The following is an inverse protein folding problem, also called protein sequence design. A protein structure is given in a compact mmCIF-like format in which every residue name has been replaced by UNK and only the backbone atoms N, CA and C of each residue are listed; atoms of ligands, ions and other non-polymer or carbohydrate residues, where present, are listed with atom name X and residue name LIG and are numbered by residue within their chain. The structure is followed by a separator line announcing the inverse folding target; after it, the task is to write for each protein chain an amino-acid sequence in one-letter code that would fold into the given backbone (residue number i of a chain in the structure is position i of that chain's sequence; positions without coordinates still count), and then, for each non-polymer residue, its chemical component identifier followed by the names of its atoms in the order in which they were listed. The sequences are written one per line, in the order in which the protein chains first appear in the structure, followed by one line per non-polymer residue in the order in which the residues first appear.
data_IF_887125025585
#
_entry.id   IF_887125025585
#
_cell.length_a   1.000
_cell.length_b   1.000
_cell.length_c   1.000
_cell.angle_alpha   90.00
_cell.angle_beta   90.00
_cell.angle_gamma   90.00
#
_symmetry.space_group_name_H-M   'P 1'
#
loop_
_entity.id
_entity.type
_entity.pdbx_description
1 polymer ?
#
# COMPACT_ATOMS: atom_id res chain seq x y z
N UNK A 1 -2.09 -13.66 -9.28
CA UNK A 1 -3.02 -14.55 -8.51
C UNK A 1 -4.05 -13.38 -8.19
N UNK A 2 -5.80 -13.17 -8.51
CA UNK A 2 -6.67 -12.30 -8.27
C UNK A 2 -7.21 -12.35 -7.11
N UNK A 3 -6.71 -11.19 -6.07
CA UNK A 3 -7.28 -10.92 -4.83
C UNK A 3 -8.17 -9.47 -4.86
N UNK A 4 -9.57 -9.65 -3.69
CA UNK A 4 -10.02 -8.30 -3.73
C UNK A 4 -9.04 -7.50 -2.61
N UNK A 5 -8.68 -6.15 -3.04
CA UNK A 5 -8.28 -5.40 -1.87
C UNK A 5 -9.30 -4.30 -1.80
N UNK A 6 -9.30 -4.42 -0.41
CA UNK A 6 -10.45 -3.29 0.55
C UNK A 6 -9.60 -1.98 0.56
N UNK A 7 -10.18 -0.67 0.06
CA UNK A 7 -10.63 0.32 0.11
C UNK A 7 -10.20 1.26 1.48
N UNK A 8 -9.37 0.89 2.31
CA UNK A 8 -9.62 1.33 3.77
C UNK A 8 -9.57 3.26 3.81
N UNK A 9 -10.12 3.69 4.97
CA UNK A 9 -9.64 5.27 5.30
C UNK A 9 -8.61 5.70 5.70
N UNK A 10 -8.22 6.72 4.57
CA UNK A 10 -7.10 7.01 4.64
C UNK A 10 -6.99 8.12 5.95
N UNK A 11 -5.84 8.64 6.70
CA UNK A 11 -5.36 9.26 7.43
C UNK A 11 -6.11 8.82 9.05
N UNK A 12 -6.45 7.50 9.21
CA UNK A 12 -7.00 6.97 10.16
C UNK A 12 -5.49 6.52 11.03
N UNK A 13 -5.77 6.75 12.33
CA UNK A 13 -4.26 5.79 12.83
C UNK A 13 -4.98 4.41 13.68
N UNK A 14 -4.27 3.74 12.80
CA UNK A 14 -4.26 2.43 14.07
C UNK A 14 -3.64 1.80 14.77
N UNK A 15 -3.95 2.38 16.37
CA UNK A 15 -2.76 2.18 17.57
C UNK A 15 -2.71 1.01 17.79
N UNK A 16 -1.09 0.45 18.11
CA UNK A 16 -0.89 -0.49 18.97
C UNK A 16 0.55 -0.40 20.00
N UNK A 17 0.62 -1.34 21.01
CA UNK A 17 1.39 -1.03 22.29
C UNK A 17 2.56 -0.02 22.48
N UNK A 18 3.19 -0.19 21.04
CA UNK A 18 4.63 0.38 20.29
C UNK A 18 4.19 1.72 19.62
N UNK A 19 3.35 2.18 19.54
CA UNK A 19 2.60 3.27 18.29
C UNK A 19 1.51 3.32 17.81
N UNK A 20 1.75 3.56 16.53
CA UNK A 20 0.67 3.52 15.36
C UNK A 20 0.89 3.99 13.84
N UNK A 21 0.37 3.17 12.93
CA UNK A 21 0.22 3.31 11.64
C UNK A 21 -0.73 3.93 11.00
N UNK A 22 -0.90 4.49 9.62
CA UNK A 22 -1.77 4.76 8.94
C UNK A 22 -1.36 4.79 7.67
N UNK A 23 -2.94 4.64 6.39
CA UNK A 23 -2.74 4.94 5.13
C UNK A 23 -2.87 6.38 5.07
N UNK A 24 -1.69 7.55 4.67
CA UNK A 24 -1.84 8.41 3.71
C UNK A 24 -2.54 8.61 2.60
N UNK A 25 -1.82 7.60 1.66
CA UNK A 25 -2.76 7.95 0.42
C UNK A 25 -2.49 6.56 -0.63
N UNK A 26 -3.98 6.82 -1.24
CA UNK A 26 -3.69 6.01 -2.48
C UNK A 26 -3.45 6.18 -3.50
N UNK A 27 -2.81 5.50 -4.72
CA UNK A 27 -2.31 6.13 -5.58
C UNK A 27 -2.19 4.66 -7.06
N UNK A 28 -2.72 5.07 -8.15
CA UNK A 28 -2.51 4.05 -9.31
C UNK A 28 -1.59 4.11 -10.20
N UNK A 29 -0.26 4.15 -10.79
CA UNK A 29 0.77 4.05 -11.49
C UNK A 29 0.48 3.45 -13.03
N UNK A 30 0.74 4.16 -13.96
CA UNK A 30 0.28 3.19 -15.20
C UNK A 30 2.11 2.42 -15.28
N UNK A 31 1.92 1.08 -15.83
CA UNK A 31 2.88 0.36 -15.77
C UNK A 31 2.81 -0.61 -17.09
N UNK A 32 2.94 0.41 -17.74
CA UNK A 32 2.75 -0.76 -19.68
C UNK A 32 1.36 -0.19 -19.57
N UNK A 33 0.51 -1.86 -20.31
CA UNK A 33 -0.61 -1.45 -20.52
C UNK A 33 -1.32 -1.81 -19.53
N UNK A 34 -0.86 -1.77 -18.02
CA UNK A 34 -2.01 -1.76 -16.94
C UNK A 34 -1.58 -1.22 -16.05
N UNK A 35 -2.79 -1.09 -15.30
CA UNK A 35 -2.65 -0.13 -13.69
C UNK A 35 -2.04 -0.77 -12.43
N UNK A 36 -0.44 0.15 -11.75
CA UNK A 36 -0.74 -0.94 -10.32
C UNK A 36 -1.31 0.00 -9.88
N UNK A 37 -1.65 -0.68 -8.69
CA UNK A 37 -2.53 0.05 -7.47
C UNK A 37 -0.82 0.15 -6.28
N UNK A 38 -0.76 1.40 -5.73
CA UNK A 38 0.18 1.34 -4.79
C UNK A 38 -0.43 2.32 -3.55
N UNK A 39 0.11 2.30 -1.89
CA UNK A 39 -0.77 2.68 -1.07
C UNK A 39 0.26 3.30 -0.20
N UNK A 40 0.46 4.28 -0.08
CA UNK A 40 1.56 4.88 0.93
C UNK A 40 1.36 4.91 2.17
N UNK A 41 1.65 4.52 3.01
CA UNK A 41 1.53 4.46 4.94
C UNK A 41 2.63 4.82 5.59
N UNK A 42 2.52 5.49 6.63
CA UNK A 42 3.50 5.12 7.82
C UNK A 42 3.48 4.63 8.85
N UNK A 43 4.41 4.75 9.60
CA UNK A 43 4.27 3.43 11.07
C UNK A 43 5.40 4.98 11.74
N UNK A 44 4.68 4.88 13.29
CA UNK A 44 5.67 5.35 14.11
C UNK A 44 5.66 4.96 15.09
N UNK A 45 6.63 4.70 16.09
CA UNK A 45 7.45 3.79 16.92
C UNK A 45 7.44 5.10 18.21
N UNK A 46 5.99 5.46 18.87
CA UNK A 46 6.28 7.18 19.42
C UNK A 46 5.78 6.46 21.32
N UNK A 47 5.46 5.19 21.34
CA UNK A 47 5.20 5.21 22.86
C UNK A 47 6.19 3.49 23.45
N UNK A 48 7.33 3.66 22.58
CA UNK A 48 8.50 2.21 23.19
C UNK A 48 9.58 2.81 24.07
N UNK A 49 9.80 2.10 24.93
CA UNK A 49 10.83 2.12 26.42
C UNK A 49 11.69 2.52 25.85
N UNK A 50 12.34 2.01 24.29
CA UNK A 50 13.76 2.16 23.84
C UNK A 50 14.14 2.82 22.80
N UNK A 51 13.16 3.95 23.20
CA UNK A 51 13.27 5.18 21.82
C UNK A 51 12.21 5.28 21.04
N UNK A 52 12.39 5.93 20.00
CA UNK A 52 11.18 6.36 18.97
C UNK A 52 12.25 6.09 17.77
N UNK A 53 10.92 6.13 16.51
CA UNK A 53 11.50 5.26 15.32
C UNK A 53 10.47 5.48 13.95
N UNK A 54 10.53 4.88 12.93
CA UNK A 54 9.41 5.57 12.19
C UNK A 54 9.35 4.57 10.72
N UNK A 55 8.99 4.36 9.78
CA UNK A 55 9.31 4.22 8.66
C UNK A 55 7.79 4.71 7.92
N UNK A 56 8.31 5.63 6.48
CA UNK A 56 7.29 5.51 5.35
C UNK A 56 7.49 4.55 4.50
N UNK A 57 6.58 3.84 4.33
CA UNK A 57 6.28 2.62 3.36
C UNK A 57 5.34 2.29 2.27
N UNK A 58 5.86 1.83 1.50
CA UNK A 58 4.24 1.74 0.25
C UNK A 58 3.73 0.23 0.11
N UNK A 59 2.96 -0.20 -0.05
CA UNK A 59 1.79 -1.69 -0.03
C UNK A 59 1.85 -1.44 -1.67
N UNK A 60 1.85 -2.82 -2.04
CA UNK A 60 1.47 -3.02 -3.56
C UNK A 60 1.25 -4.17 -3.42
N UNK A 61 -0.78 -3.85 -3.70
CA UNK A 61 -1.67 -4.96 -3.60
C UNK A 61 -1.17 -5.49 -4.97
N UNK A 62 -1.63 -5.01 -6.07
CA UNK A 62 -0.96 -5.56 -7.69
C UNK A 62 -1.21 -4.79 -8.56
N UNK A 63 -1.89 -5.59 -9.81
CA UNK A 63 -2.38 -4.61 -11.06
C UNK A 63 -3.67 -4.63 -11.11
N UNK A 64 -4.45 -3.46 -11.19
CA UNK A 64 -5.45 -3.16 -11.19
C UNK A 64 -6.52 -4.18 -12.35
N UNK A 65 -7.35 -4.95 -11.70
CA UNK A 65 -8.36 -5.82 -12.54
C UNK A 65 -9.72 -4.94 -12.98
N UNK A 66 -10.31 -4.44 -11.65
CA UNK A 66 -11.71 -3.79 -11.42
C UNK A 66 -11.63 -2.87 -10.59
N UNK A 67 -11.37 -1.63 -10.69
CA UNK A 67 -11.26 -0.77 -10.05
C UNK A 67 -12.33 -0.07 -9.25
N UNK A 68 -12.64 -0.55 -7.72
CA UNK A 68 -13.64 0.13 -6.85
C UNK A 68 -14.79 -0.58 -7.63
N UNK A 69 -15.14 -1.47 -7.85
CA UNK A 69 -16.45 -2.27 -8.57
C UNK A 69 -17.67 -2.27 -8.14
N UNK A 70 -17.15 -2.76 -6.68
CA UNK A 70 -18.09 -3.52 -5.29
C UNK A 70 -17.84 -2.73 -4.42
N UNK A 71 -18.50 -3.22 -3.19
CA UNK A 71 -18.34 -2.87 -1.91
C UNK A 71 -18.80 -3.66 -1.12
N UNK A 72 -17.73 -4.18 0.06
CA UNK A 72 -18.30 -5.58 1.05
C UNK A 72 -18.90 -5.19 1.66
N UNK A 73 -18.76 -6.02 3.33
CA UNK A 73 -19.83 -6.02 3.99
C UNK A 73 -19.98 -4.98 4.64
N UNK A 74 -18.59 -4.21 5.08
CA UNK A 74 -18.61 -3.35 6.04
C UNK A 74 -19.08 -1.77 5.16
N UNK A 75 -19.04 -1.36 3.99
CA UNK A 75 -19.47 -0.29 3.21
C UNK A 75 -18.40 0.01 2.36
N UNK A 76 -17.26 -0.60 2.67
CA UNK A 76 -15.91 -0.15 1.88
C UNK A 76 -15.88 -0.26 0.60
N UNK A 77 -15.62 0.44 -0.54
CA UNK A 77 -15.36 0.12 -1.93
C UNK A 77 -14.12 -1.04 -1.98
N UNK A 78 -14.25 -1.65 -3.31
CA UNK A 78 -13.58 -2.89 -3.07
C UNK A 78 -12.60 -3.04 -4.96
N UNK A 79 -11.38 -3.48 -4.81
CA UNK A 79 -10.77 -3.40 -6.31
C UNK A 79 -10.67 -4.94 -6.18
N UNK A 80 -11.08 -5.69 -7.05
CA UNK A 80 -9.93 -6.65 -7.70
C UNK A 80 -8.41 -6.22 -8.39
N UNK A 81 -7.63 -7.22 -7.86
CA UNK A 81 -6.05 -6.68 -8.01
C UNK A 81 -5.60 -8.41 -8.33
N UNK A 82 -4.51 -8.14 -9.64
CA UNK A 82 -3.92 -9.20 -9.63
C UNK A 82 -2.12 -9.09 -9.00
N UNK A 83 -1.93 -9.69 -8.16
CA UNK A 83 -0.34 -9.77 -7.12
C UNK A 83 0.08 -9.81 -8.30
N UNK A 84 1.42 -8.79 -8.24
CA UNK A 84 2.37 -8.76 -9.15
C UNK A 84 3.79 -9.95 -8.20
N UNK A 85 3.66 -11.44 -9.65
CA UNK A 85 4.79 -12.25 -9.11
C UNK A 85 6.27 -12.23 -9.54
N UNK A 86 5.85 -11.66 -10.80
CA UNK A 86 7.61 -11.13 -11.68
C UNK A 86 8.70 -10.96 -11.05
N UNK A 87 9.50 -11.17 -10.41
CA UNK A 87 10.94 -10.26 -9.91
C UNK A 87 11.30 -9.23 -10.88
N UNK A 88 11.26 -8.95 -12.16
CA UNK A 88 11.46 -7.91 -13.08
C UNK A 88 10.64 -6.57 -12.72
N UNK A 89 9.00 -6.83 -13.17
CA UNK A 89 7.86 -6.33 -12.34
C UNK A 89 8.64 -5.31 -10.89
N UNK A 90 8.71 -6.62 -10.05
CA UNK A 90 9.11 -6.00 -8.76
C UNK A 90 10.29 -5.19 -8.54
N UNK A 91 11.16 -5.51 -9.16
CA UNK A 91 12.41 -4.78 -9.12
C UNK A 91 12.04 -3.31 -9.26
N UNK A 92 11.99 -2.91 -11.11
CA UNK A 92 11.51 -1.57 -11.46
C UNK A 92 10.61 -1.10 -10.98
N UNK A 93 9.07 -1.77 -10.57
CA UNK A 93 8.38 -0.92 -9.64
C UNK A 93 8.69 -0.32 -8.32
N UNK A 94 9.89 -1.39 -7.60
CA UNK A 94 10.47 -0.44 -6.40
C UNK A 94 11.33 0.50 -6.86
N UNK A 95 12.19 0.31 -7.86
CA UNK A 95 12.80 1.73 -8.52
C UNK A 95 12.01 2.74 -8.77
N UNK A 96 11.12 2.68 -9.85
CA UNK A 96 9.71 3.85 -10.00
C UNK A 96 9.52 4.68 -8.22
N UNK A 97 9.06 3.57 -7.34
CA UNK A 97 8.44 4.25 -6.41
C UNK A 97 9.51 5.45 -5.41
N UNK A 98 10.16 4.47 -5.29
CA UNK A 98 11.90 4.86 -4.26
C UNK A 98 11.95 6.22 -4.79
N UNK A 99 12.15 6.19 -6.58
CA UNK A 99 12.77 7.90 -7.27
C UNK A 99 11.43 8.46 -7.09
N UNK A 100 10.05 8.10 -7.06
CA UNK A 100 8.89 9.39 -7.23
C UNK A 100 8.21 9.52 -5.98
N UNK A 101 8.41 8.92 -4.66
CA UNK A 101 7.67 8.69 -3.10
C UNK A 101 9.19 8.58 -2.16
N UNK A 102 8.65 9.67 -1.55
CA UNK A 102 10.17 9.58 -0.43
C UNK A 102 9.39 7.74 0.86
N UNK A 103 9.53 6.88 0.29
CA UNK A 103 9.48 5.92 1.01
C UNK A 103 10.95 5.43 1.63
N UNK A 104 10.99 4.37 2.42
CA UNK A 104 12.37 3.40 2.59
C UNK A 104 11.37 1.75 2.83
N UNK A 105 10.64 1.58 2.35
CA UNK A 105 10.23 0.51 2.49
C UNK A 105 9.15 0.14 1.84
N UNK A 106 8.95 -0.87 0.70
CA UNK A 106 8.16 -1.44 0.12
C UNK A 106 7.96 -2.88 -0.15
N UNK A 107 6.49 -3.58 -0.25
CA UNK A 107 6.09 -4.39 0.00
C UNK A 107 5.13 -4.83 -0.87
N UNK A 108 5.23 -6.17 -1.44
CA UNK A 108 4.01 -6.79 -2.13
C UNK A 108 3.49 -7.82 -1.50
N UNK A 109 2.29 -7.99 -2.43
CA UNK A 109 1.24 -8.90 -1.77
C UNK A 109 1.17 -10.56 -2.15
#
# INVERSE_FOLDING_TARGET
MRRIYTHEELNKEVRFIAGYYLLEEEKRLNYGEREVLYVIGHAAIDNSCCGVGGCRYALIPGYVVAWKNETNETGNPVSEVETIVDEDSKTELARILKEKEAITQIEFW
#
